data_IF_220666589700
#
_entry.id   IF_220666589700
#
_cell.length_a   1.000
_cell.length_b   1.000
_cell.length_c   1.000
_cell.angle_alpha   90.00
_cell.angle_beta   90.00
_cell.angle_gamma   90.00
#
_symmetry.space_group_name_H-M   'P 1'
#
loop_
_entity.id
_entity.type
_entity.pdbx_description
1 polymer ?
#
# COMPACT_ATOMS: atom_id res chain seq x y z
N UNK A 1 -23.47 -0.23 -12.67
CA UNK A 1 -21.69 -1.00 -12.55
C UNK A 1 -21.81 -2.35 -12.07
N UNK A 2 -22.54 -2.63 -10.55
CA UNK A 2 -23.01 -3.65 -9.91
C UNK A 2 -23.54 -4.97 -10.76
N UNK A 3 -23.95 -4.72 -11.40
CA UNK A 3 -24.63 -5.43 -12.40
C UNK A 3 -24.08 -6.38 -13.42
N UNK A 4 -23.19 -5.69 -13.90
CA UNK A 4 -22.18 -5.69 -14.69
C UNK A 4 -20.87 -6.94 -14.02
N UNK A 5 -20.69 -6.40 -13.11
CA UNK A 5 -19.81 -7.06 -12.28
C UNK A 5 -20.93 -8.58 -11.60
N UNK A 6 -21.55 -8.85 -11.05
CA UNK A 6 -22.59 -10.00 -11.01
C UNK A 6 -22.28 -11.12 -12.27
N UNK A 7 -22.74 -10.21 -13.36
CA UNK A 7 -22.64 -10.66 -14.79
C UNK A 7 -20.98 -11.41 -14.99
N UNK A 8 -20.14 -10.69 -14.71
CA UNK A 8 -18.86 -11.13 -14.61
C UNK A 8 -18.69 -12.46 -13.60
N UNK A 9 -18.82 -12.00 -12.78
CA UNK A 9 -19.45 -13.75 -11.41
C UNK A 9 -20.16 -14.98 -12.10
N UNK A 10 -21.27 -14.32 -12.64
CA UNK A 10 -22.17 -15.14 -12.99
C UNK A 10 -21.30 -15.73 -14.23
N UNK A 11 -20.81 -15.40 -14.96
CA UNK A 11 -20.22 -15.80 -16.41
C UNK A 11 -19.05 -16.92 -15.92
N UNK A 12 -17.98 -16.41 -14.91
CA UNK A 12 -17.18 -17.63 -14.69
C UNK A 12 -18.15 -18.49 -14.00
N UNK A 13 -19.13 -18.30 -13.55
CA UNK A 13 -20.08 -19.80 -13.06
C UNK A 13 -20.32 -20.78 -14.20
N UNK A 14 -20.65 -19.92 -15.42
CA UNK A 14 -21.39 -21.07 -16.21
C UNK A 14 -20.60 -21.40 -16.87
N UNK A 15 -19.11 -21.19 -17.14
CA UNK A 15 -17.73 -21.95 -17.52
C UNK A 15 -17.54 -23.25 -16.98
N UNK A 16 -17.94 -23.24 -15.26
CA UNK A 16 -17.76 -24.30 -14.69
C UNK A 16 -18.66 -25.94 -14.87
N UNK A 17 -19.34 -26.07 -16.27
CA UNK A 17 -19.75 -27.36 -16.54
C UNK A 17 -19.06 -27.66 -17.74
N UNK A 18 -18.54 -28.75 -17.09
CA UNK A 18 -18.11 -30.12 -17.85
C UNK A 18 -16.63 -29.82 -18.50
N UNK A 19 -16.05 -31.23 -17.28
CA UNK A 19 -15.10 -31.90 -18.16
C UNK A 19 -13.85 -31.65 -17.63
N UNK A 20 -12.72 -30.91 -16.40
CA UNK A 20 -11.62 -31.60 -16.14
C UNK A 20 -11.85 -32.09 -14.51
N UNK A 21 -11.09 -33.22 -13.99
CA UNK A 21 -11.07 -33.43 -12.64
C UNK A 21 -10.24 -32.19 -11.67
N UNK A 22 -11.24 -31.61 -10.95
CA UNK A 22 -10.99 -30.39 -10.43
C UNK A 22 -12.38 -29.84 -9.64
N UNK A 23 -11.59 -29.41 -8.42
CA UNK A 23 -12.86 -28.35 -8.18
C UNK A 23 -12.59 -26.89 -7.99
N UNK A 24 -14.32 -26.25 -7.95
CA UNK A 24 -14.33 -24.63 -8.12
C UNK A 24 -14.44 -24.51 -6.47
N UNK A 25 -13.48 -23.42 -6.20
CA UNK A 25 -13.61 -22.51 -4.46
C UNK A 25 -14.46 -20.92 -5.22
N UNK A 26 -15.19 -20.58 -4.33
CA UNK A 26 -15.87 -19.14 -4.59
C UNK A 26 -15.58 -18.88 -3.26
N UNK A 27 -14.99 -17.29 -2.93
CA UNK A 27 -15.08 -16.66 -1.59
C UNK A 27 -15.26 -15.13 -1.83
N UNK A 28 -16.27 -15.04 -0.93
CA UNK A 28 -16.77 -13.53 -1.05
C UNK A 28 -16.14 -12.72 0.62
N UNK A 29 -15.77 -11.83 0.47
CA UNK A 29 -15.39 -11.63 1.87
C UNK A 29 -15.58 -9.85 1.83
N UNK A 30 -15.91 -9.65 3.07
CA UNK A 30 -15.93 -7.78 3.26
C UNK A 30 -14.94 -7.43 4.44
N UNK A 31 -14.78 -6.59 4.76
CA UNK A 31 -14.23 -5.13 5.27
C UNK A 31 -15.08 -3.72 5.71
N UNK A 32 -15.50 -3.59 6.82
CA UNK A 32 -15.61 -2.21 7.09
C UNK A 32 -15.20 -2.07 8.51
N UNK A 33 -14.85 -0.68 8.02
CA UNK A 33 -13.70 0.27 9.28
C UNK A 33 -14.16 1.75 9.50
N UNK A 34 -14.85 2.47 10.70
CA UNK A 34 -15.01 3.75 10.59
C UNK A 34 -14.41 3.74 12.12
N UNK A 35 -13.44 4.87 11.67
CA UNK A 35 -12.77 5.47 12.56
C UNK A 35 -13.45 6.97 13.06
N UNK A 36 -13.40 7.42 14.06
CA UNK A 36 -13.19 8.44 14.73
C UNK A 36 -12.16 9.36 15.14
N UNK A 37 -11.99 10.25 14.79
CA UNK A 37 -10.63 11.12 15.22
C UNK A 37 -10.56 12.39 15.70
N UNK A 38 -10.26 12.74 16.71
CA UNK A 38 -10.17 14.40 17.13
C UNK A 38 -8.40 14.39 16.61
N UNK A 39 -8.55 15.62 16.03
CA UNK A 39 -6.97 16.33 15.91
C UNK A 39 -6.84 17.40 16.47
N UNK A 40 -5.34 18.24 16.71
CA UNK A 40 -5.28 19.63 17.05
C UNK A 40 -3.74 19.37 16.04
N UNK A 41 -3.95 21.06 15.57
CA UNK A 41 -2.79 21.61 15.13
C UNK A 41 -2.16 22.72 15.54
N UNK A 42 -1.00 22.89 14.93
CA UNK A 42 -0.15 23.68 15.37
C UNK A 42 0.86 24.56 13.74
N UNK A 43 -0.10 25.08 13.22
CA UNK A 43 0.29 25.92 11.76
C UNK A 43 -0.50 26.28 10.91
N UNK A 44 -0.23 27.60 10.80
CA UNK A 44 -0.88 28.01 9.41
C UNK A 44 -1.39 27.66 8.33
N UNK A 45 -1.15 26.29 7.80
CA UNK A 45 -2.24 25.18 6.88
C UNK A 45 -3.11 24.69 7.82
N UNK A 46 -2.82 24.01 8.86
CA UNK A 46 -4.15 23.60 10.19
C UNK A 46 -5.21 24.25 9.95
N UNK A 47 -5.39 25.60 9.84
CA UNK A 47 -6.51 26.65 10.62
C UNK A 47 -7.40 26.24 9.70
N UNK A 48 -7.45 25.99 8.65
CA UNK A 48 -8.74 25.33 7.84
C UNK A 48 -9.26 24.55 8.46
N UNK A 49 -8.62 23.40 8.76
CA UNK A 49 -9.17 22.01 8.56
C UNK A 49 -10.37 21.65 9.94
N UNK A 50 -10.75 20.57 9.74
CA UNK A 50 -11.56 19.82 10.69
C UNK A 50 -10.91 19.56 12.25
N UNK A 51 -11.21 19.77 13.04
CA UNK A 51 -10.55 18.97 14.32
C UNK A 51 -11.08 17.50 14.86
N UNK A 52 -12.42 17.33 13.73
CA UNK A 52 -12.97 15.98 13.85
C UNK A 52 -13.29 15.39 12.89
N UNK A 53 -13.01 13.64 12.88
CA UNK A 53 -12.82 13.45 11.51
C UNK A 53 -13.35 11.90 11.41
N UNK A 54 -14.42 11.73 10.96
CA UNK A 54 -15.09 10.77 10.65
C UNK A 54 -15.01 9.44 9.47
N UNK A 55 -13.62 9.24 9.09
CA UNK A 55 -13.43 8.17 7.75
C UNK A 55 -13.91 7.24 8.06
N UNK A 56 -14.41 6.73 7.09
CA UNK A 56 -15.27 5.05 6.88
C UNK A 56 -14.82 4.30 5.58
N UNK A 57 -14.58 3.14 5.30
CA UNK A 57 -13.98 2.40 4.41
C UNK A 57 -14.82 1.24 4.38
N UNK A 58 -15.31 0.86 3.29
CA UNK A 58 -15.72 -0.54 3.21
C UNK A 58 -14.81 -0.80 1.79
N UNK A 59 -14.61 -2.31 1.89
CA UNK A 59 -13.92 -3.11 1.08
C UNK A 59 -14.59 -4.32 0.92
N UNK A 60 -14.86 -4.60 0.21
CA UNK A 60 -15.40 -6.10 -1.11
C UNK A 60 -14.72 -6.88 -1.79
N UNK A 61 -13.88 -7.98 -1.29
CA UNK A 61 -13.39 -8.86 -2.42
C UNK A 61 -14.10 -9.90 -2.57
N UNK A 62 -13.51 -10.87 -3.87
CA UNK A 62 -14.33 -12.05 -4.60
C UNK A 62 -13.06 -12.27 -5.07
N UNK A 63 -13.34 -13.76 -4.76
CA UNK A 63 -11.83 -14.92 -5.10
C UNK A 63 -12.98 -16.10 -5.70
N UNK A 64 -12.31 -16.26 -7.18
CA UNK A 64 -13.30 -17.52 -7.58
C UNK A 64 -11.57 -18.18 -8.15
N UNK A 65 -11.68 -19.85 -7.91
CA UNK A 65 -10.45 -20.71 -8.24
C UNK A 65 -10.31 -22.09 -8.12
N UNK A 66 -9.98 -22.37 -8.80
CA UNK A 66 -10.15 -23.73 -9.75
C UNK A 66 -9.01 -24.72 -9.41
N UNK A 67 -9.13 -25.51 -8.99
CA UNK A 67 -8.04 -26.43 -8.56
C UNK A 67 -7.88 -27.67 -9.52
N UNK A 68 -6.52 -27.86 -9.83
CA UNK A 68 -6.49 -29.01 -10.63
C UNK A 68 -5.64 -30.18 -9.66
N UNK A 69 -6.01 -31.78 -10.27
CA UNK A 69 -6.06 -32.65 -9.82
C UNK A 69 -3.86 -33.06 -9.18
N UNK A 70 -3.42 -32.35 -10.51
CA UNK A 70 -2.02 -31.97 -10.58
C UNK A 70 -1.35 -30.91 -10.14
N UNK A 71 -2.01 -30.38 -8.79
CA UNK A 71 -1.56 -29.47 -7.79
C UNK A 71 -1.45 -28.34 -8.14
N UNK A 72 -1.97 -27.76 -9.80
CA UNK A 72 -2.38 -26.32 -10.53
C UNK A 72 -3.10 -26.00 -9.39
N UNK A 73 -3.12 -24.18 -9.79
CA UNK A 73 -4.19 -22.97 -9.22
C UNK A 73 -4.45 -22.43 -10.12
N UNK A 74 -5.87 -22.66 -10.84
CA UNK A 74 -6.60 -21.27 -11.51
C UNK A 74 -6.85 -20.25 -10.97
N UNK A 75 -6.51 -18.86 -10.95
CA UNK A 75 -7.83 -18.18 -10.15
C UNK A 75 -7.99 -16.92 -10.61
N UNK A 76 -8.66 -15.93 -10.11
CA UNK A 76 -9.23 -14.54 -10.25
C UNK A 76 -9.85 -13.77 -9.03
N UNK A 77 -8.79 -12.82 -8.46
CA UNK A 77 -9.18 -11.57 -7.78
C UNK A 77 -9.64 -10.51 -8.08
N UNK A 78 -10.75 -10.34 -7.47
CA UNK A 78 -11.06 -8.52 -7.44
C UNK A 78 -11.43 -7.73 -6.15
N UNK A 79 -11.03 -6.82 -6.01
CA UNK A 79 -10.63 -5.67 -4.86
C UNK A 79 -11.82 -4.62 -5.06
N UNK A 80 -12.80 -4.30 -4.39
CA UNK A 80 -13.48 -3.08 -4.68
C UNK A 80 -13.38 -1.92 -3.35
N UNK A 81 -12.99 -0.72 -3.09
CA UNK A 81 -12.87 0.18 -1.83
C UNK A 81 -14.06 1.03 -2.10
N UNK A 82 -15.05 1.36 -1.33
CA UNK A 82 -15.65 2.66 -1.21
C UNK A 82 -15.69 2.81 0.37
N UNK A 83 -15.56 4.60 0.43
CA UNK A 83 -15.10 5.42 1.33
C UNK A 83 -14.85 6.71 1.36
N UNK A 84 -15.05 7.21 2.34
CA UNK A 84 -14.56 9.19 2.91
C UNK A 84 -13.17 8.91 2.75
N UNK A 85 -12.27 8.99 2.32
CA UNK A 85 -11.13 9.47 3.02
C UNK A 85 -11.13 11.11 3.06
N UNK A 86 -10.77 11.81 3.86
CA UNK A 86 -10.75 13.56 3.72
C UNK A 86 -9.84 13.98 2.99
N UNK A 87 -8.74 13.01 2.77
CA UNK A 87 -7.55 13.90 2.10
C UNK A 87 -8.27 13.81 0.59
N UNK A 88 -9.23 13.25 0.34
CA UNK A 88 -10.11 12.72 -0.76
C UNK A 88 -11.28 14.39 -1.18
N UNK A 89 -11.46 15.11 -0.79
CA UNK A 89 -12.24 16.35 -0.26
C UNK A 89 -12.66 16.62 -1.93
N UNK A 90 -11.63 16.47 -2.67
CA UNK A 90 -12.27 17.17 -4.08
C UNK A 90 -12.60 15.47 -5.09
N UNK A 91 -12.86 14.19 -4.07
CA UNK A 91 -13.65 13.31 -5.16
C UNK A 91 -14.72 12.87 -4.17
N UNK A 92 -15.57 12.53 -5.34
CA UNK A 92 -17.06 12.11 -4.84
C UNK A 92 -16.75 10.95 -4.35
N UNK A 93 -17.21 10.81 -2.83
CA UNK A 93 -17.65 9.23 -2.79
C UNK A 93 -17.65 8.51 -4.07
N UNK A 94 -16.73 7.69 -4.21
CA UNK A 94 -16.74 6.66 -5.47
C UNK A 94 -16.34 5.25 -4.83
N UNK A 95 -16.68 4.51 -5.63
CA UNK A 95 -16.12 3.19 -5.82
C UNK A 95 -14.71 2.85 -6.63
N UNK A 96 -13.69 2.81 -5.93
CA UNK A 96 -12.70 2.43 -7.18
C UNK A 96 -12.34 0.87 -6.39
N UNK A 97 -11.92 0.20 -7.92
CA UNK A 97 -11.28 -0.73 -8.04
C UNK A 97 -9.72 -0.90 -7.33
N UNK A 98 -8.95 -1.91 -6.40
CA UNK A 98 -7.63 -1.84 -5.75
C UNK A 98 -6.62 -2.57 -6.17
N UNK A 99 -7.60 -3.59 -6.83
CA UNK A 99 -6.70 -4.59 -7.47
C UNK A 99 -8.11 -5.88 -8.16
N UNK A 100 -6.69 -6.13 -9.28
CA UNK A 100 -7.78 -7.15 -10.44
C UNK A 100 -7.23 -7.81 -11.34
N UNK A 101 -6.78 -9.12 -11.32
CA UNK A 101 -6.13 -10.26 -11.82
C UNK A 101 -6.74 -11.62 -11.38
N UNK A 102 -5.78 -12.01 -12.54
CA UNK A 102 -5.73 -13.47 -12.43
C UNK A 102 -4.49 -14.36 -11.79
N UNK A 103 -4.59 -15.16 -11.48
CA UNK A 103 -3.09 -16.17 -10.66
C UNK A 103 -3.41 -17.47 -11.17
N UNK A 104 -2.00 -17.74 -11.71
CA UNK A 104 -1.92 -19.71 -11.53
C UNK A 104 -0.96 -19.82 -10.57
N UNK A 105 -1.43 -20.52 -9.97
CA UNK A 105 -0.52 -21.25 -9.03
C UNK A 105 0.10 -22.70 -8.97
N UNK A 106 1.15 -22.89 -9.27
CA UNK A 106 1.58 -24.22 -9.16
C UNK A 106 2.82 -24.72 -8.54
N UNK A 107 3.05 -26.34 -8.49
CA UNK A 107 4.87 -26.29 -7.68
C UNK A 107 6.06 -25.23 -8.24
N UNK A 108 6.08 -24.57 -9.14
CA UNK A 108 7.16 -23.85 -9.09
C UNK A 108 6.58 -22.62 -8.99
N UNK A 109 5.41 -22.22 -8.19
CA UNK A 109 5.53 -20.92 -7.93
C UNK A 109 4.15 -20.25 -9.06
N UNK A 110 3.90 -19.15 -8.25
CA UNK A 110 2.73 -17.92 -8.33
C UNK A 110 3.06 -17.12 -9.74
N UNK A 111 1.82 -17.18 -10.68
CA UNK A 111 1.72 -15.97 -11.56
C UNK A 111 0.67 -14.92 -11.53
N UNK A 112 0.99 -13.81 -11.53
CA UNK A 112 -0.38 -12.72 -11.44
C UNK A 112 -0.33 -12.06 -12.32
N UNK A 113 -1.28 -11.90 -12.80
CA UNK A 113 -1.34 -11.12 -14.49
C UNK A 113 -2.70 -10.05 -13.83
N UNK A 114 -2.17 -8.68 -13.83
CA UNK A 114 -3.42 -7.52 -13.93
C UNK A 114 -3.23 -6.69 -12.79
N UNK A 115 -3.99 -6.00 -12.40
CA UNK A 115 -3.96 -4.71 -11.43
C UNK A 115 -3.58 -5.33 -10.07
N UNK A 116 -2.11 -5.27 -9.90
CA UNK A 116 -1.75 -6.42 -8.35
C UNK A 116 -0.61 -5.59 -7.73
N UNK A 117 -0.44 -5.04 -6.53
CA UNK A 117 0.65 -4.86 -6.24
C UNK A 117 2.03 -6.04 -6.79
N UNK A 118 3.33 -5.20 -7.22
CA UNK A 118 4.64 -5.77 -7.29
C UNK A 118 5.22 -6.44 -6.20
N UNK A 119 6.23 -7.24 -6.82
CA UNK A 119 6.44 -8.70 -6.11
C UNK A 119 7.62 -8.08 -5.31
N UNK A 120 8.11 -6.13 -5.10
CA UNK A 120 8.51 -6.11 -3.68
C UNK A 120 8.17 -5.55 -2.71
N UNK A 121 6.67 -5.13 -3.61
CA UNK A 121 5.48 -4.86 -2.24
C UNK A 121 5.25 -6.30 -1.63
N UNK A 122 4.81 -7.05 -2.00
CA UNK A 122 4.35 -7.96 -1.73
C UNK A 122 5.28 -9.09 -0.62
N UNK A 123 6.48 -8.74 -1.01
CA UNK A 123 7.83 -9.56 -0.40
C UNK A 123 8.56 -8.82 0.36
N UNK A 124 7.80 -7.45 0.80
CA UNK A 124 8.63 -6.50 1.45
C UNK A 124 7.79 -6.69 3.06
N UNK A 125 9.05 -6.11 3.90
CA UNK A 125 8.96 -6.17 5.36
C UNK A 125 8.95 -4.60 5.91
N UNK A 126 8.49 -4.16 6.59
CA UNK A 126 8.47 -2.79 7.35
C UNK A 126 8.02 -3.20 8.80
N UNK A 127 8.42 -2.05 9.48
CA UNK A 127 7.60 -1.84 11.17
C UNK A 127 6.17 -2.50 11.19
N UNK A 128 6.21 -3.49 12.80
CA UNK A 128 4.81 -3.50 12.55
C UNK A 128 3.42 -3.04 12.63
N UNK A 129 2.32 -2.94 12.08
CA UNK A 129 1.16 -2.66 11.97
C UNK A 129 0.45 -3.10 12.01
N UNK A 130 -0.60 -2.04 13.09
CA UNK A 130 -1.80 -2.85 13.88
C UNK A 130 -3.08 -2.30 13.30
N UNK A 131 -3.31 -2.03 12.05
CA UNK A 131 -4.35 -2.00 11.15
C UNK A 131 -5.34 -0.93 11.52
N UNK A 132 -4.86 -0.03 12.56
CA UNK A 132 -5.25 1.68 12.68
C UNK A 132 -4.94 2.28 12.14
N UNK A 133 -3.61 2.43 11.91
CA UNK A 133 -2.91 3.21 11.17
C UNK A 133 -1.98 2.33 10.76
N UNK A 134 -1.51 2.62 9.55
CA UNK A 134 -0.28 1.80 8.62
C UNK A 134 0.80 3.04 9.03
N UNK A 135 2.02 2.02 9.19
CA UNK A 135 3.42 2.66 9.41
C UNK A 135 3.38 3.38 7.41
N UNK A 136 3.54 2.16 6.66
CA UNK A 136 3.26 2.60 5.71
C UNK A 136 2.09 3.29 5.05
N UNK A 137 2.29 4.05 4.42
CA UNK A 137 0.79 4.63 3.47
C UNK A 137 0.03 5.02 5.10
N UNK A 138 0.52 5.76 5.82
CA UNK A 138 -0.23 6.36 7.17
C UNK A 138 -1.82 6.67 7.21
N UNK A 139 -2.68 5.87 7.38
CA UNK A 139 -3.73 6.69 7.95
C UNK A 139 -3.89 8.12 8.64
N UNK A 140 -2.92 8.08 8.86
CA UNK A 140 -2.62 9.87 9.85
C UNK A 140 -3.33 10.57 9.36
N UNK A 141 -2.88 11.04 8.18
CA UNK A 141 -2.82 11.84 6.67
C UNK A 141 -4.84 12.14 7.09
N UNK A 142 -5.57 11.22 7.20
CA UNK A 142 -6.34 11.42 6.97
C UNK A 142 -7.35 12.64 8.13
N UNK A 143 -5.87 12.15 9.37
CA UNK A 143 -6.31 13.60 11.18
C UNK A 143 -5.68 14.27 10.98
N UNK A 144 -4.11 14.47 10.63
CA UNK A 144 -3.37 15.70 10.39
C UNK A 144 -3.25 15.64 8.80
N UNK A 145 -3.62 16.61 8.25
CA UNK A 145 -3.55 16.68 6.66
C UNK A 145 -1.48 16.86 6.58
N UNK A 146 -1.43 15.90 5.38
CA UNK A 146 0.42 15.89 5.39
C UNK A 146 0.58 17.77 3.77
N UNK A 147 1.17 18.47 4.03
CA UNK A 147 1.07 18.99 2.73
C UNK A 147 2.36 18.56 1.43
N UNK A 148 2.99 17.64 2.15
CA UNK A 148 3.79 17.29 1.04
C UNK A 148 3.17 16.01 0.23
N UNK A 149 2.33 15.39 0.83
CA UNK A 149 1.09 14.00 -0.12
C UNK A 149 -0.69 15.40 -0.66
N UNK A 150 0.21 15.97 -1.49
CA UNK A 150 -1.42 16.58 -1.91
C UNK A 150 -1.67 15.89 -3.02
N UNK A 151 -3.00 15.47 -2.83
CA UNK A 151 -4.05 14.94 -4.33
C UNK A 151 -4.21 15.70 -5.14
N UNK A 152 -3.72 16.53 -6.28
CA UNK A 152 -4.00 17.58 -6.77
C UNK A 152 -5.41 16.51 -7.70
N UNK A 153 -6.34 17.29 -8.26
CA UNK A 153 -7.34 17.12 -9.24
C UNK A 153 -6.49 15.91 -10.97
N UNK A 154 -5.26 16.14 -10.90
CA UNK A 154 -4.93 15.40 -12.06
C UNK A 154 -3.80 13.97 -11.55
N UNK A 155 -3.86 13.87 -10.18
CA UNK A 155 -2.95 12.80 -10.02
C UNK A 155 -2.28 12.72 -8.60
N UNK A 156 -1.64 12.00 -8.01
CA UNK A 156 -0.84 12.19 -6.59
C UNK A 156 0.59 13.12 -6.80
N UNK A 157 0.91 13.81 -6.05
CA UNK A 157 1.87 14.54 -6.09
C UNK A 157 2.64 14.15 -4.62
N UNK A 158 3.66 13.52 -4.53
CA UNK A 158 5.02 13.02 -3.41
C UNK A 158 5.55 13.77 -3.03
N UNK A 159 6.19 14.64 -2.81
CA UNK A 159 7.35 15.91 -2.60
C UNK A 159 8.30 14.63 -1.40
N UNK A 160 7.56 13.89 -0.48
CA UNK A 160 7.97 12.51 -0.06
C UNK A 160 8.17 11.64 -0.03
N UNK A 161 8.42 10.16 0.23
CA UNK A 161 8.16 9.22 0.39
C UNK A 161 7.10 8.75 1.46
N UNK A 162 6.07 7.99 1.22
CA UNK A 162 4.91 8.02 1.47
C UNK A 162 4.92 6.03 2.29
N UNK A 163 6.06 5.50 1.94
CA UNK A 163 6.37 4.24 1.92
C UNK A 163 7.70 3.83 2.38
N UNK A 164 8.17 2.97 2.90
CA UNK A 164 9.72 1.79 2.32
C UNK A 164 8.96 0.54 1.82
N UNK A 165 7.87 0.63 1.25
CA UNK A 165 7.61 -0.16 0.53
C UNK A 165 8.17 0.61 -1.23
N UNK A 166 8.48 -0.60 -2.36
CA UNK A 166 8.46 -0.27 -3.56
C UNK A 166 7.27 -0.36 -4.26
N UNK A 167 6.41 0.94 -3.90
CA UNK A 167 4.81 1.58 -4.36
C UNK A 167 4.65 2.41 -5.64
N UNK A 168 5.31 2.89 -6.05
CA UNK A 168 5.60 3.83 -7.35
C UNK A 168 4.56 3.27 -8.51
N UNK A 169 4.55 2.21 -9.01
CA UNK A 169 3.84 1.66 -9.84
C UNK A 169 2.29 1.35 -9.10
N UNK A 170 1.86 1.50 -7.84
CA UNK A 170 0.96 1.29 -6.89
C UNK A 170 0.44 -0.19 -7.70
N UNK A 171 -1.32 -0.02 -8.09
CA UNK A 171 -1.72 -1.41 -8.59
C UNK A 171 -1.76 -1.23 -10.28
N UNK A 172 -0.94 -0.76 -10.78
CA UNK A 172 -0.48 -0.75 -12.03
C UNK A 172 -0.92 -2.23 -12.64
N UNK A 173 -1.26 -2.72 -13.88
CA UNK A 173 -1.37 -3.42 -14.97
C UNK A 173 0.26 -4.17 -15.43
N UNK A 174 0.00 -5.41 -14.83
CA UNK A 174 1.39 -6.02 -14.61
C UNK A 174 1.69 -7.54 -14.52
N UNK A 175 2.46 -8.15 -14.63
CA UNK A 175 3.54 -9.35 -14.69
C UNK A 175 3.68 -9.58 -13.43
N UNK A 176 3.63 -10.25 -12.48
CA UNK A 176 4.46 -10.53 -11.45
C UNK A 176 4.47 -12.28 -11.13
N UNK A 177 5.87 -12.51 -11.13
CA UNK A 177 5.75 -13.72 -10.47
C UNK A 177 6.70 -14.11 -9.26
N UNK A 178 6.08 -14.77 -8.42
CA UNK A 178 7.01 -15.21 -7.01
C UNK A 178 7.04 -16.90 -7.02
N UNK A 179 8.51 -16.74 -6.46
CA UNK A 179 8.89 -18.12 -6.88
C UNK A 179 8.55 -18.88 -5.48
N UNK A 180 8.41 -20.74 -5.25
CA UNK A 180 7.31 -20.99 -4.35
C UNK A 180 9.04 -21.10 -3.39
N UNK A 181 8.81 -21.06 -1.89
CA UNK A 181 9.69 -20.98 -0.93
C UNK A 181 10.71 -22.01 -1.48
N UNK A 182 12.69 -22.07 -0.99
CA UNK A 182 13.33 -23.05 -1.06
C UNK A 182 14.63 -22.42 -0.35
N UNK A 183 15.50 -23.31 0.38
CA UNK A 183 16.14 -23.52 1.12
C UNK A 183 15.88 -23.09 2.62
N UNK A 184 14.61 -23.15 2.88
CA UNK A 184 14.05 -23.12 4.42
C UNK A 184 13.80 -21.81 4.76
N UNK A 185 12.61 -21.08 3.70
CA UNK A 185 11.93 -20.17 4.25
C UNK A 185 12.72 -18.93 2.78
N UNK A 186 13.40 -18.83 1.46
CA UNK A 186 14.14 -18.25 1.09
C UNK A 186 12.21 -18.00 -0.34
N UNK A 187 12.34 -17.01 -0.33
CA UNK A 187 11.31 -16.45 -1.75
C UNK A 187 11.74 -15.63 -2.56
N UNK A 188 11.61 -15.41 -3.92
CA UNK A 188 12.49 -14.40 -4.40
C UNK A 188 10.85 -13.76 -5.45
N UNK A 189 10.92 -12.60 -6.05
CA UNK A 189 9.76 -12.32 -6.72
C UNK A 189 10.49 -11.24 -8.08
N UNK A 190 9.58 -11.42 -8.93
CA UNK A 190 9.81 -10.36 -10.22
C UNK A 190 8.27 -10.07 -10.95
N UNK A 191 8.73 -8.34 -11.28
CA UNK A 191 7.74 -7.90 -11.76
C UNK A 191 7.89 -6.97 -13.40
N UNK A 192 7.17 -7.06 -13.95
CA UNK A 192 7.09 -6.11 -14.92
C UNK A 192 5.87 -5.59 -15.19
N UNK A 193 6.07 -4.39 -15.33
CA UNK A 193 4.98 -3.52 -15.70
C UNK A 193 4.97 -2.43 -16.81
N UNK A 194 4.46 -2.49 -17.81
CA UNK A 194 4.10 -1.93 -19.33
C UNK A 194 4.07 -0.47 -18.91
N UNK A 195 3.39 -0.08 -17.80
CA UNK A 195 3.13 1.23 -17.75
C UNK A 195 3.12 1.75 -16.36
N UNK A 196 3.52 2.06 -15.61
CA UNK A 196 3.86 2.33 -14.10
C UNK A 196 2.86 3.68 -13.91
N UNK A 197 2.86 4.56 -14.50
CA UNK A 197 1.75 6.04 -14.59
C UNK A 197 0.12 5.35 -14.48
N UNK A 198 -0.29 4.03 -15.23
CA UNK A 198 -1.92 3.66 -15.08
C UNK A 198 -2.14 3.75 -13.51
N UNK A 199 -1.79 4.14 -12.84
CA UNK A 199 -2.22 4.13 -11.41
C UNK A 199 -3.65 3.55 -10.76
N UNK A 200 -4.63 3.97 -11.80
CA UNK A 200 -6.12 3.58 -11.40
C UNK A 200 -6.73 2.83 -12.87
N UNK A 201 -6.34 1.43 -12.66
CA UNK A 201 -6.19 0.75 -13.86
C UNK A 201 -7.63 0.74 -14.63
N UNK A 202 -8.60 0.79 -14.04
CA UNK A 202 -10.03 0.98 -14.52
C UNK A 202 -10.41 1.83 -14.99
N UNK A 203 -10.37 3.13 -14.90
CA UNK A 203 -11.05 4.12 -15.18
C UNK A 203 -10.31 5.54 -15.90
N UNK A 204 -9.12 5.55 -15.73
CA UNK A 204 -8.87 6.65 -16.49
C UNK A 204 -7.83 6.25 -17.63
N UNK A 205 -8.36 6.44 -18.68
CA UNK A 205 -7.84 6.53 -19.88
C UNK A 205 -7.07 7.51 -20.95
N UNK A 206 -7.12 8.67 -19.93
CA UNK A 206 -6.70 10.04 -20.73
C UNK A 206 -5.41 10.10 -20.23
N UNK A 207 -4.34 9.25 -19.72
CA UNK A 207 -3.20 9.56 -19.33
C UNK A 207 -2.48 9.50 -20.77
N UNK A 208 -2.00 11.28 -21.35
CA UNK A 208 -1.29 11.09 -22.43
C UNK A 208 0.43 11.25 -22.49
N UNK A 209 0.85 10.38 -21.10
CA UNK A 209 2.17 10.15 -21.03
C UNK A 209 2.43 9.15 -21.66
N UNK A 210 3.85 9.01 -22.51
CA UNK A 210 4.51 7.72 -22.89
C UNK A 210 4.65 6.58 -21.88
N UNK A 211 4.66 5.47 -22.15
CA UNK A 211 4.30 4.47 -21.77
C UNK A 211 5.59 4.40 -21.11
N UNK A 212 6.10 3.85 -19.21
CA UNK A 212 7.27 4.19 -18.77
C UNK A 212 7.11 2.46 -18.20
N UNK A 213 7.52 1.66 -18.79
CA UNK A 213 7.84 0.35 -18.49
C UNK A 213 8.55 0.18 -17.09
N UNK A 214 8.35 -0.80 -16.28
CA UNK A 214 9.04 -0.80 -14.82
C UNK A 214 9.57 -2.25 -14.56
N UNK A 215 10.59 -2.62 -14.21
CA UNK A 215 11.46 -3.77 -14.08
C UNK A 215 11.52 -3.75 -12.08
N UNK A 216 11.10 -4.82 -11.85
CA UNK A 216 10.82 -5.16 -10.04
C UNK A 216 11.45 -6.56 -9.78
N UNK A 217 12.09 -6.29 -9.08
CA UNK A 217 12.75 -7.54 -8.35
C UNK A 217 12.98 -7.83 -6.37
N UNK A 218 12.61 -8.64 -6.15
CA UNK A 218 12.87 -8.95 -4.85
C UNK A 218 12.89 -10.23 -4.24
N UNK A 219 14.16 -9.98 -2.85
CA UNK A 219 14.20 -11.30 -1.85
C UNK A 219 13.51 -10.93 -0.96
N UNK A 220 12.68 -12.06 -0.04
CA UNK A 220 12.77 -12.48 0.97
C UNK A 220 13.31 -13.61 1.94
N UNK A 221 13.43 -13.49 2.77
CA UNK A 221 14.05 -15.11 3.54
C UNK A 221 13.38 -14.76 5.30
N UNK A 222 13.03 -16.35 5.24
CA UNK A 222 12.97 -16.37 6.99
C UNK A 222 13.78 -17.36 7.53
N UNK A 223 13.63 -17.09 8.85
CA UNK A 223 14.41 -18.09 9.75
C UNK A 223 14.02 -18.64 11.10
N UNK A 224 13.68 -19.86 11.70
CA UNK A 224 13.57 -19.40 12.97
C UNK A 224 15.12 -20.17 13.65
N UNK A 225 15.43 -19.30 14.24
CA UNK A 225 16.96 -19.54 15.10
C UNK A 225 16.91 -19.11 16.56
N UNK A 226 16.82 -20.45 17.40
CA UNK A 226 16.93 -20.49 18.96
C UNK A 226 15.87 -19.97 19.73
N UNK A 227 14.07 -20.13 18.80
CA UNK A 227 13.14 -19.85 18.90
C UNK A 227 12.94 -18.07 18.86
N UNK A 228 13.40 -17.32 18.13
CA UNK A 228 13.18 -16.26 17.60
C UNK A 228 12.94 -16.48 15.74
N UNK A 229 11.68 -16.09 15.52
CA UNK A 229 11.86 -15.79 13.94
C UNK A 229 12.19 -15.16 13.17
N UNK A 230 13.59 -14.88 12.30
CA UNK A 230 14.00 -13.72 11.72
C UNK A 230 13.75 -13.37 10.27
N UNK A 231 13.32 -12.22 9.97
CA UNK A 231 12.63 -12.15 8.40
C UNK A 231 13.40 -10.78 7.64
N UNK A 232 14.04 -11.01 6.99
CA UNK A 232 14.39 -10.32 5.73
C UNK A 232 14.16 -9.89 4.46
N UNK A 233 14.09 -8.73 3.82
CA UNK A 233 13.66 -8.11 2.38
C UNK A 233 14.64 -7.46 2.06
N UNK A 234 14.55 -7.70 0.12
CA UNK A 234 15.23 -6.59 -0.15
C UNK A 234 14.48 -6.68 -1.69
N UNK A 235 14.53 -4.89 -1.99
CA UNK A 235 13.81 -4.84 -3.25
C UNK A 235 14.22 -3.94 -4.22
N UNK A 236 14.42 -4.06 -5.63
CA UNK A 236 14.99 -3.14 -6.52
C UNK A 236 13.82 -3.28 -7.37
N UNK A 237 13.66 -1.47 -7.92
CA UNK A 237 13.31 -1.36 -8.91
C UNK A 237 13.94 -0.75 -10.02
N UNK A 238 13.98 -0.32 -11.75
CA UNK A 238 13.90 0.78 -12.40
C UNK A 238 12.73 0.79 -13.25
N UNK A 239 12.55 2.06 -13.42
CA UNK A 239 11.51 2.38 -14.19
C UNK A 239 12.23 3.26 -15.58
N UNK A 240 11.38 3.46 -16.56
CA UNK A 240 12.09 4.00 -18.17
C UNK A 240 12.48 5.74 -17.58
N UNK A 241 13.06 6.14 -18.08
CA UNK A 241 13.55 7.48 -17.72
C UNK A 241 14.51 7.48 -16.56
N UNK A 242 15.05 6.21 -16.12
CA UNK A 242 16.15 5.76 -15.17
C UNK A 242 15.86 6.25 -13.81
N UNK A 243 14.33 6.19 -13.90
CA UNK A 243 14.17 5.66 -12.07
C UNK A 243 14.67 4.61 -11.33
N UNK A 244 15.25 4.59 -10.34
CA UNK A 244 15.52 3.86 -9.70
C UNK A 244 15.14 3.61 -8.20
N UNK A 245 15.13 2.39 -7.41
CA UNK A 245 14.40 2.29 -6.78
C UNK A 245 15.03 1.05 -5.37
N UNK A 246 15.27 1.69 -4.11
CA UNK A 246 15.97 -0.03 -3.61
C UNK A 246 14.66 0.34 -2.17
N UNK A 247 14.65 -0.99 -1.42
CA UNK A 247 14.16 -1.48 0.02
C UNK A 247 14.54 -2.47 0.40
N UNK A 248 14.62 -2.35 1.88
CA UNK A 248 15.36 -3.17 2.57
C UNK A 248 14.19 -3.28 3.59
N UNK A 249 13.99 -4.30 4.34
CA UNK A 249 13.38 -4.45 5.57
C UNK A 249 13.70 -5.30 6.38
N UNK A 250 13.10 -5.97 7.70
CA UNK A 250 13.75 -6.63 8.46
C UNK A 250 12.63 -6.65 9.91
N UNK A 251 12.39 -7.60 10.15
CA UNK A 251 12.07 -8.04 11.65
C UNK A 251 12.58 -9.18 12.29
N UNK A 252 12.05 -9.18 13.91
CA UNK A 252 12.59 -10.13 14.29
C UNK A 252 11.30 -10.41 15.62
N UNK A 253 10.84 -11.41 15.47
CA UNK A 253 9.40 -12.00 15.89
C UNK A 253 9.64 -13.30 16.95
N UNK A 254 9.49 -12.77 18.91
CA UNK A 254 9.59 -14.09 19.45
C UNK A 254 8.60 -13.32 20.70
N UNK A 255 7.69 -14.70 20.85
CA UNK A 255 6.55 -14.80 21.86
C UNK A 255 5.44 -13.82 21.59
N UNK A 256 5.24 -13.43 20.55
CA UNK A 256 4.27 -12.36 20.92
C UNK A 256 4.76 -10.65 20.30
N UNK A 257 5.80 -10.89 20.48
CA UNK A 257 6.90 -9.18 20.54
C UNK A 257 7.13 -9.72 18.74
N UNK A 258 7.39 -8.38 18.28
CA UNK A 258 8.03 -7.99 16.81
C UNK A 258 8.38 -6.78 17.03
N UNK A 259 9.70 -6.66 16.69
CA UNK A 259 10.99 -5.99 16.66
C UNK A 259 11.12 -5.53 14.76
N UNK A 260 10.86 -4.41 14.47
CA UNK A 260 10.55 -4.65 12.79
C UNK A 260 11.11 -3.03 12.40
N UNK A 261 11.91 -3.49 11.02
CA UNK A 261 12.35 -1.71 10.57
C UNK A 261 12.49 -2.07 9.12
N UNK A 262 11.97 -0.52 8.46
CA UNK A 262 12.07 -0.80 6.73
C UNK A 262 13.23 0.34 6.46
N UNK A 263 13.50 0.45 5.03
CA UNK A 263 14.16 1.62 4.35
C UNK A 263 13.46 1.56 3.04
N UNK A 264 13.34 2.79 2.05
CA UNK A 264 13.50 2.87 0.91
C UNK A 264 14.43 4.23 0.34
N UNK A 265 15.10 4.53 -0.72
CA UNK A 265 15.47 5.14 -1.51
C UNK A 265 14.96 5.21 -2.80
N UNK A 266 14.80 6.57 -3.30
CA UNK A 266 14.52 6.63 -4.57
C UNK A 266 15.81 7.22 -5.20
N UNK A 267 15.80 7.26 -6.62
CA UNK A 267 16.54 8.33 -7.48
C UNK A 267 15.50 8.97 -8.85
N UNK A 268 15.32 9.77 -8.90
CA UNK A 268 14.64 10.42 -9.65
C UNK A 268 15.26 10.78 -11.22
N UNK A 269 15.37 10.44 -12.05
CA UNK A 269 15.92 11.48 -12.96
C UNK A 269 15.03 12.46 -13.67
N UNK A 270 15.18 13.81 -13.89
CA UNK A 270 14.25 14.70 -13.81
C UNK A 270 14.77 15.27 -15.41
N UNK A 271 15.77 14.59 -16.03
CA UNK A 271 16.20 15.37 -17.06
C UNK A 271 15.53 14.60 -18.02
N UNK A 272 14.55 15.32 -19.15
CA UNK A 272 14.43 14.91 -20.23
C UNK A 272 14.86 14.79 -21.45
N UNK A 273 15.84 14.86 -21.82
CA UNK A 273 16.16 14.39 -23.07
C UNK A 273 16.47 14.97 -24.42
N UNK A 274 15.32 14.87 -24.56
CA UNK A 274 14.38 15.11 -26.00
C UNK A 274 14.11 16.39 -25.80
N UNK A 275 13.71 16.89 -25.02
CA UNK A 275 13.42 18.55 -24.70
C UNK A 275 14.57 19.57 -24.24
N UNK A 276 15.95 19.36 -23.96
CA UNK A 276 16.89 19.57 -23.39
C UNK A 276 16.62 20.46 -22.37
N UNK A 277 15.72 19.62 -20.68
CA UNK A 277 14.97 21.10 -20.45
C UNK A 277 14.78 19.50 -19.18
N UNK A 278 14.98 20.10 -17.83
CA UNK A 278 14.48 19.33 -16.51
C UNK A 278 13.21 19.11 -16.86
N UNK A 279 12.53 17.94 -16.66
CA UNK A 279 11.14 17.69 -16.88
C UNK A 279 10.80 18.47 -15.17
N UNK A 280 10.36 19.75 -15.27
CA UNK A 280 9.62 20.17 -14.57
C UNK A 280 8.50 20.11 -14.41
N UNK A 281 7.69 20.09 -13.85
CA UNK A 281 6.09 20.12 -13.16
C UNK A 281 5.59 18.91 -13.94
N UNK A 282 4.72 18.28 -12.66
CA UNK A 282 3.24 17.98 -12.52
C UNK A 282 2.61 19.17 -13.14
N UNK A 283 1.51 18.43 -13.87
CA UNK A 283 0.81 19.47 -14.52
C UNK A 283 0.25 21.11 -13.87
N UNK A 284 0.64 20.90 -12.53
CA UNK A 284 0.09 21.99 -11.61
C UNK A 284 1.23 22.58 -10.81
N UNK A 285 2.89 22.51 -10.95
CA UNK A 285 3.77 23.48 -10.46
C UNK A 285 4.34 22.60 -9.42
N UNK A 286 3.90 21.62 -9.26
CA UNK A 286 4.70 20.47 -7.93
C UNK A 286 5.74 19.84 -8.50
N UNK A 287 6.16 20.11 -7.59
CA UNK A 287 7.54 18.66 -7.91
C UNK A 287 7.38 17.76 -7.41
N UNK A 288 6.35 16.55 -8.10
CA UNK A 288 6.44 15.45 -8.19
C UNK A 288 7.58 14.41 -8.33
N UNK A 289 7.75 13.53 -7.27
CA UNK A 289 9.37 12.90 -7.33
C UNK A 289 10.06 13.40 -7.25
N UNK A 290 10.93 12.72 -6.04
CA UNK A 290 12.88 13.63 -5.83
C UNK A 290 13.66 12.57 -5.46
N UNK A 291 13.96 12.33 -5.26
CA UNK A 291 15.42 11.90 -4.88
C UNK A 291 15.04 11.85 -3.30
N UNK A 292 14.78 10.99 -2.37
CA UNK A 292 13.90 10.93 -0.97
C UNK A 292 14.34 9.68 -0.31
N UNK A 293 14.44 9.93 0.64
CA UNK A 293 14.61 8.91 1.29
C UNK A 293 13.45 8.54 2.80
N UNK A 294 12.78 7.24 2.95
CA UNK A 294 12.14 6.85 3.56
C UNK A 294 12.58 5.46 4.77
N UNK A 295 12.31 5.26 6.08
CA UNK A 295 12.12 4.93 7.25
C UNK A 295 11.47 4.40 7.76
N UNK A 296 11.10 3.47 8.82
CA UNK A 296 10.33 2.90 9.58
C UNK A 296 11.35 2.22 10.33
N UNK A 297 10.42 2.24 11.65
CA UNK A 297 11.26 1.12 12.60
C UNK A 297 9.81 1.05 13.91
N UNK A 298 9.64 0.15 14.80
CA UNK A 298 8.47 -0.01 15.48
C UNK A 298 8.68 -1.67 16.33
N UNK A 299 7.85 -1.51 17.68
CA UNK A 299 7.92 -2.79 17.96
C UNK A 299 6.15 -3.04 18.54
N UNK A 300 5.92 -4.00 18.15
CA UNK A 300 4.71 -4.45 18.45
C UNK A 300 4.55 -5.30 19.53
N UNK A 301 3.66 -5.51 20.01
CA UNK A 301 3.01 -6.99 20.99
C UNK A 301 1.85 -6.95 20.88
N UNK A 302 1.38 -9.22 20.38
CA UNK A 302 0.14 -9.07 20.78
C UNK A 302 0.10 -10.60 21.63
N UNK A 303 -1.05 -9.98 22.52
CA UNK A 303 -1.29 -11.37 23.29
C UNK A 303 -3.01 -11.69 23.24
N UNK A 304 -3.18 -12.74 23.31
CA UNK A 304 -4.39 -12.86 22.72
C UNK A 304 -5.28 -12.23 22.12
N UNK A 305 -6.67 -11.69 22.38
CA UNK A 305 -7.30 -10.62 21.13
C UNK A 305 -6.71 -9.21 21.34
N UNK A 306 -5.73 -9.09 22.43
CA UNK A 306 -5.05 -8.08 22.12
C UNK A 306 -3.25 -7.37 21.15
N UNK A 307 -3.58 -6.42 20.52
CA UNK A 307 -2.69 -6.15 19.67
C UNK A 307 -2.47 -4.51 19.90
N UNK A 308 -0.76 -4.54 20.19
CA UNK A 308 -0.15 -3.28 20.39
C UNK A 308 1.12 -2.74 19.53
N UNK A 309 1.21 -1.91 18.77
CA UNK A 309 2.48 -0.79 18.47
C UNK A 309 2.64 0.20 18.64
N UNK A 310 3.94 0.83 19.12
CA UNK A 310 4.50 1.80 19.25
C UNK A 310 5.58 1.88 17.71
N UNK A 311 5.36 2.32 16.77
CA UNK A 311 5.95 2.58 15.47
C UNK A 311 5.96 4.78 15.05
N UNK A 312 6.94 4.25 14.28
CA UNK A 312 8.38 6.20 13.87
C UNK A 312 8.46 5.68 12.44
N UNK A 313 8.01 6.81 11.73
CA UNK A 313 8.30 6.67 9.93
C UNK A 313 8.79 7.95 9.90
N UNK A 314 9.65 8.18 9.42
CA UNK A 314 10.26 9.80 8.55
C UNK A 314 10.70 9.15 7.29
N UNK A 315 10.34 10.87 5.93
CA UNK A 315 10.63 10.26 4.97
C UNK A 315 11.23 11.98 4.72
N UNK A 316 12.34 11.94 3.84
CA UNK A 316 13.27 13.42 3.30
C UNK A 316 13.36 13.42 2.05
N UNK A 317 12.84 14.45 1.67
CA UNK A 317 13.36 14.83 -0.07
C UNK A 317 14.94 15.51 -0.22
N UNK A 318 15.71 14.87 -0.81
CA UNK A 318 16.96 15.45 -1.12
C UNK A 318 17.40 16.67 -1.72
N UNK A 319 17.98 17.67 -0.95
CA UNK A 319 18.26 18.67 -1.53
C UNK A 319 16.84 19.67 -1.28
N UNK A 320 16.32 20.10 -0.19
CA UNK A 320 14.90 20.43 -0.10
C UNK A 320 14.41 20.15 1.75
N UNK A 321 13.66 20.90 1.56
CA UNK A 321 13.20 21.19 3.39
C UNK A 321 11.97 20.34 3.42
N UNK A 322 11.39 19.30 2.39
CA UNK A 322 10.51 18.64 2.63
C UNK A 322 10.79 17.54 3.41
N UNK A 323 10.30 16.97 4.68
CA UNK A 323 10.10 16.22 6.01
C UNK A 323 9.22 16.08 6.03
N UNK A 324 8.76 14.71 6.47
CA UNK A 324 7.49 14.22 6.99
C UNK A 324 8.17 13.10 8.18
N UNK A 325 7.49 13.46 9.57
CA UNK A 325 7.53 12.63 10.69
C UNK A 325 6.70 12.30 11.18
N UNK A 326 6.10 11.03 11.82
CA UNK A 326 5.22 10.14 12.23
C UNK A 326 5.64 9.53 13.69
N UNK A 327 4.94 9.80 14.30
CA UNK A 327 5.12 9.08 15.37
C UNK A 327 3.80 8.55 15.91
N UNK A 328 3.38 7.02 16.05
CA UNK A 328 2.42 6.32 17.32
C UNK A 328 2.03 5.44 17.43
N UNK A 329 1.38 5.25 18.65
CA UNK A 329 0.92 4.34 19.49
C UNK A 329 -0.23 3.79 18.82
N UNK A 330 -0.81 2.75 18.20
CA UNK A 330 -2.02 1.92 18.46
C UNK A 330 -2.12 0.72 18.75
N UNK A 331 -3.43 0.58 18.70
CA UNK A 331 -3.75 -1.05 19.75
C UNK A 331 -5.09 -1.12 19.29
N UNK A 332 -5.30 -2.46 18.90
CA UNK A 332 -6.44 -3.48 18.52
C UNK A 332 -7.15 -4.36 19.41
N UNK A 333 -8.20 -4.62 19.68
CA UNK A 333 -8.85 -5.64 20.44
C UNK A 333 -10.22 -6.25 19.91
N UNK A 334 -9.11 -7.36 19.59
CA UNK A 334 -10.72 -8.62 19.14
C UNK A 334 -11.57 -9.11 19.42
N UNK A 335 -12.93 -9.06 19.46
CA UNK A 335 -14.20 -8.78 20.27
C UNK A 335 -14.29 -10.29 20.23
N UNK A 336 -14.42 -10.73 18.87
CA UNK A 336 -14.76 -11.47 18.27
C UNK A 336 -14.59 -12.00 16.70
N UNK A 337 -14.73 -13.31 15.75
CA UNK A 337 -14.03 -13.49 14.29
C UNK A 337 -14.24 -11.89 13.64
N UNK A 338 -15.73 -11.41 13.69
CA UNK A 338 -15.96 -10.43 13.02
C UNK A 338 -16.07 -8.87 13.15
N UNK A 339 -15.45 -8.51 15.04
CA UNK A 339 -15.62 -7.46 15.18
C UNK A 339 -14.66 -7.45 15.95
N UNK A 340 -13.76 -5.31 15.63
CA UNK A 340 -12.98 -5.12 16.33
C UNK A 340 -12.69 -3.82 16.80
N UNK A 341 -12.03 -3.40 17.48
CA UNK A 341 -12.18 -2.28 18.61
C UNK A 341 -10.84 -1.89 17.92
N UNK A 342 -10.32 -0.78 17.93
CA UNK A 342 -9.46 0.11 17.37
C UNK A 342 -8.98 1.70 18.52
N UNK A 343 -7.88 1.50 19.03
CA UNK A 343 -7.72 3.21 19.15
C UNK A 343 -6.01 3.24 18.95
N UNK A 344 -6.03 4.67 18.76
CA UNK A 344 -4.59 5.43 18.64
C UNK A 344 -4.28 6.66 19.12
N UNK A 345 -2.92 7.10 19.15
CA UNK A 345 -2.52 8.37 19.03
C UNK A 345 -1.32 8.35 18.83
N UNK A 346 -1.65 9.70 17.72
CA UNK A 346 -0.37 10.02 16.94
C UNK A 346 -0.15 11.39 16.97
N UNK A 347 1.05 11.82 16.61
CA UNK A 347 1.87 12.73 15.93
C UNK A 347 2.45 12.92 14.57
N UNK A 348 1.85 13.90 13.86
CA UNK A 348 2.10 14.16 12.49
C UNK A 348 3.27 15.42 12.48
N UNK A 349 4.44 15.43 12.02
CA UNK A 349 5.32 17.11 11.84
C UNK A 349 5.68 16.72 10.41
N UNK A 350 5.12 17.80 9.30
CA UNK A 350 5.42 17.61 8.18
C UNK A 350 5.82 18.85 7.20
N UNK A 351 6.99 19.06 7.60
CA UNK A 351 7.50 20.46 7.08
C UNK A 351 7.88 20.06 5.51
N UNK A 352 7.58 21.89 5.11
CA UNK A 352 7.58 22.09 3.73
C UNK A 352 8.91 23.10 3.60
N UNK A 353 8.67 24.40 2.30
CA UNK A 353 9.62 24.93 2.07
C UNK A 353 9.08 26.18 3.10
N UNK A 354 7.94 26.60 3.26
CA UNK A 354 7.29 27.74 3.83
C UNK A 354 6.71 27.55 4.95
N UNK A 355 6.24 28.06 5.88
CA UNK A 355 5.04 28.01 7.20
C UNK A 355 3.95 27.48 6.27
N UNK A 356 3.15 28.12 5.12
CA UNK A 356 2.28 27.20 4.54
C UNK A 356 2.21 26.33 4.08
N UNK A 357 3.14 25.76 3.82
CA UNK A 357 3.41 24.18 3.20
C UNK A 357 3.84 23.16 3.90
N UNK A 358 3.84 23.75 5.67
CA UNK A 358 4.49 22.88 6.80
C UNK A 358 3.24 22.75 7.53
N UNK A 359 3.17 21.52 7.89
CA UNK A 359 1.51 20.77 9.04
C UNK A 359 2.56 20.21 10.20
N UNK A 360 1.83 20.47 11.49
CA UNK A 360 1.85 19.79 12.71
C UNK A 360 0.92 19.68 13.32
N UNK A 361 0.69 18.03 14.11
CA UNK A 361 -0.92 17.78 14.56
C UNK A 361 -0.37 16.75 15.56
N UNK A 362 -1.48 16.48 16.41
CA UNK A 362 -1.74 15.53 17.14
C UNK A 362 -3.43 14.66 16.73
N UNK A 363 -2.81 13.18 16.44
CA UNK A 363 -4.66 13.32 16.45
C UNK A 363 -4.75 11.55 17.17
N UNK A 364 -6.05 11.92 18.05
CA UNK A 364 -6.84 10.45 19.31
C UNK A 364 -7.78 10.30 18.25
N UNK A 365 -7.50 8.92 17.90
CA UNK A 365 -8.55 7.85 17.24
C UNK A 365 -8.87 7.12 18.12
N UNK A 366 -10.36 6.33 17.82
CA UNK A 366 -11.15 5.23 18.35
C UNK A 366 -12.08 4.92 16.83
N UNK A 367 -12.08 4.06 17.19
CA UNK A 367 -13.08 3.28 16.31
C UNK A 367 -13.36 1.74 16.09
N UNK A 368 -13.99 0.98 14.96
CA UNK A 368 -13.97 -0.36 15.02
C UNK A 368 -14.55 -0.75 13.57
N UNK A 369 -13.81 -1.86 13.49
CA UNK A 369 -13.81 -2.53 12.37
C UNK A 369 -14.59 -4.01 12.07
N UNK A 370 -15.22 -3.82 11.13
CA UNK A 370 -15.98 -5.78 10.96
C UNK A 370 -15.64 -6.35 9.59
N UNK A 371 -15.35 -7.46 9.75
CA UNK A 371 -15.21 -8.34 8.85
C UNK A 371 -16.25 -9.65 8.08
N UNK A 372 -16.58 -9.52 7.15
CA UNK A 372 -18.00 -10.27 6.93
C UNK A 372 -17.77 -11.05 5.83
#
# INVERSE_FOLDING_TARGET
MIKKMMAAAAALTMFAAESAAGEWNFEAFGKAKTLYGYSSFDSAYGKHQSHNHLPSRITGSVIAQYQFDNGYQLGAYADLHYGADQQLKDYNYGVWGAEVYGILDSPYGKLILGQSYNAAYQLGISAPSIGVLGVNQSDIVNFVANPNWQRNHRGTGYRTLNSTDINTDGTAAKVTYISPEFNNGTMFGLSYVPDSYSRDGLINRNASYKNKAGYIASLYHTEDISGFTLSGSLGGAYFADNDQEISLGANIYRKGWTLGAGLRRTWVNHYDAKMNRPVRKSFDGYDAYRDAWAYNAGIGYEIGPFKTALTYFYSKADGKDYEDEIIQLSGAYQFNSWLTFYAAAARGEFDGSTPEDSNKGYAYIAGAGIKF
#
